data_IF_018988578631
#
_entry.id   IF_018988578631
#
_cell.length_a   1.000
_cell.length_b   1.000
_cell.length_c   1.000
_cell.angle_alpha   90.00
_cell.angle_beta   90.00
_cell.angle_gamma   90.00
#
_symmetry.space_group_name_H-M   'P 1'
#
loop_
_entity.id
_entity.type
_entity.pdbx_description
1 polymer ?
#
# COMPACT_ATOMS: atom_id res chain seq x y z
N UNK A 1 -25.22 46.75 -9.26
CA UNK A 1 -25.93 45.23 -9.59
C UNK A 1 -24.88 44.19 -9.30
N UNK A 2 -24.62 43.83 -8.34
CA UNK A 2 -23.09 43.05 -8.10
C UNK A 2 -23.98 41.60 -7.54
N UNK A 3 -23.79 40.63 -8.73
CA UNK A 3 -23.83 39.08 -8.26
C UNK A 3 -22.82 38.82 -9.34
N UNK A 4 -21.30 38.83 -8.58
CA UNK A 4 -19.83 37.51 -9.32
C UNK A 4 -20.51 36.47 -8.37
N UNK A 5 -20.99 35.32 -9.27
CA UNK A 5 -21.27 34.02 -8.89
C UNK A 5 -19.71 33.21 -9.02
N UNK A 6 -19.05 33.38 -7.96
CA UNK A 6 -17.92 32.22 -7.34
C UNK A 6 -18.60 30.85 -7.56
N UNK A 7 -18.31 30.57 -8.85
CA UNK A 7 -18.21 29.13 -9.60
C UNK A 7 -17.98 28.49 -8.22
N UNK A 8 -18.71 27.71 -7.60
CA UNK A 8 -18.20 26.36 -6.31
C UNK A 8 -17.02 25.58 -7.14
N UNK A 9 -15.93 25.46 -6.43
CA UNK A 9 -14.36 25.02 -6.01
C UNK A 9 -15.10 23.17 -6.35
N UNK A 10 -15.55 22.65 -7.12
CA UNK A 10 -15.56 21.47 -7.58
C UNK A 10 -14.98 20.54 -6.87
N UNK A 11 -15.24 19.64 -5.70
CA UNK A 11 -14.86 18.80 -4.74
C UNK A 11 -13.74 17.78 -5.99
N UNK A 12 -12.67 17.76 -5.96
CA UNK A 12 -11.57 16.96 -6.89
C UNK A 12 -11.94 15.67 -6.50
N UNK A 13 -12.43 14.96 -7.08
CA UNK A 13 -12.63 13.19 -7.64
C UNK A 13 -11.03 12.06 -7.07
N UNK A 14 -11.97 11.33 -6.60
CA UNK A 14 -10.69 10.59 -5.97
C UNK A 14 -9.47 10.58 -7.13
N UNK A 15 -10.05 9.91 -8.06
CA UNK A 15 -8.93 9.43 -9.50
C UNK A 15 -8.20 11.40 -9.78
N UNK A 16 -8.97 12.05 -9.84
CA UNK A 16 -8.01 13.27 -9.96
C UNK A 16 -6.54 13.89 -8.81
N UNK A 17 -7.47 13.20 -7.47
CA UNK A 17 -6.68 13.31 -6.26
C UNK A 17 -5.25 12.08 -6.71
N UNK A 18 -5.59 10.84 -7.14
CA UNK A 18 -4.44 10.20 -7.15
C UNK A 18 -3.24 11.18 -8.41
N UNK A 19 -4.09 10.93 -9.36
CA UNK A 19 -3.59 11.40 -10.48
C UNK A 19 -2.04 12.87 -9.69
N UNK A 20 -2.88 13.59 -9.62
CA UNK A 20 -2.46 14.93 -8.99
C UNK A 20 -1.31 14.81 -7.81
N UNK A 21 -1.24 13.50 -6.90
CA UNK A 21 -0.46 13.06 -6.22
C UNK A 21 0.34 11.93 -7.37
N UNK A 22 0.78 11.47 -8.44
CA UNK A 22 0.93 10.59 -9.12
C UNK A 22 2.42 11.73 -9.88
N UNK A 23 1.61 12.85 -10.22
CA UNK A 23 2.43 13.51 -11.18
C UNK A 23 3.66 14.48 -9.88
N UNK A 24 3.08 14.37 -8.67
CA UNK A 24 4.37 14.87 -8.13
C UNK A 24 4.84 13.93 -7.60
N UNK A 25 4.57 12.75 -7.48
CA UNK A 25 5.46 11.87 -6.45
C UNK A 25 6.46 10.88 -7.23
N UNK A 26 5.91 11.15 -8.64
CA UNK A 26 6.84 10.52 -9.78
C UNK A 26 7.77 11.18 -9.94
N UNK A 27 8.25 12.68 -9.93
CA UNK A 27 9.57 13.45 -10.47
C UNK A 27 10.05 13.34 -9.12
N UNK A 28 9.48 13.68 -7.92
CA UNK A 28 10.11 13.99 -6.43
C UNK A 28 10.54 12.70 -6.19
N UNK A 29 10.26 11.49 -6.41
CA UNK A 29 10.58 10.30 -6.29
C UNK A 29 11.81 9.99 -7.12
N UNK A 30 12.29 10.42 -8.33
CA UNK A 30 12.98 10.36 -9.46
C UNK A 30 12.23 8.71 -9.97
N UNK A 31 11.75 8.43 -10.53
CA UNK A 31 10.83 7.78 -11.06
C UNK A 31 11.23 7.38 -12.25
N UNK A 32 11.21 9.01 -12.86
CA UNK A 32 11.75 9.06 -14.44
C UNK A 32 12.62 8.58 -14.86
N UNK A 33 14.08 8.54 -13.86
CA UNK A 33 15.20 8.80 -14.43
C UNK A 33 15.59 7.43 -14.77
N UNK A 34 14.76 6.05 -14.55
CA UNK A 34 14.89 4.79 -13.88
C UNK A 34 14.57 4.41 -15.78
N UNK A 35 13.56 5.37 -16.32
CA UNK A 35 13.27 4.78 -17.52
C UNK A 35 14.36 5.19 -18.73
N UNK A 36 15.08 6.23 -18.37
CA UNK A 36 16.31 6.82 -19.59
C UNK A 36 17.38 5.26 -19.85
N UNK A 37 17.43 4.86 -19.17
CA UNK A 37 18.68 4.12 -18.94
C UNK A 37 18.25 2.28 -19.87
N UNK A 38 16.62 2.20 -20.13
CA UNK A 38 16.19 1.27 -20.65
C UNK A 38 15.10 1.21 -22.45
N UNK A 39 15.63 2.04 -22.53
CA UNK A 39 14.56 3.00 -23.76
C UNK A 39 12.93 3.46 -22.74
N UNK A 40 12.57 4.24 -23.64
CA UNK A 40 11.18 4.56 -23.16
C UNK A 40 10.05 3.93 -22.62
N UNK A 41 10.69 3.13 -20.73
CA UNK A 41 9.54 2.18 -20.74
C UNK A 41 8.06 2.73 -20.22
N UNK A 42 6.80 2.24 -20.86
CA UNK A 42 5.56 2.60 -20.51
C UNK A 42 5.51 2.41 -19.18
N UNK A 43 6.03 2.18 -18.39
CA UNK A 43 5.88 1.66 -16.84
C UNK A 43 6.12 3.03 -16.13
N UNK A 44 7.31 3.80 -16.60
CA UNK A 44 7.35 5.15 -15.79
C UNK A 44 6.18 6.43 -16.37
N UNK A 45 5.50 6.08 -17.05
CA UNK A 45 4.10 7.28 -17.22
C UNK A 45 3.09 6.97 -16.81
N UNK A 46 2.62 5.40 -16.32
CA UNK A 46 1.63 5.27 -16.29
C UNK A 46 1.38 5.12 -14.63
N UNK A 47 0.13 5.71 -14.34
CA UNK A 47 -0.56 5.69 -12.85
C UNK A 47 -0.28 4.48 -12.42
N UNK A 48 0.31 4.27 -11.11
CA UNK A 48 0.66 2.81 -10.68
C UNK A 48 -0.99 2.51 -9.69
N UNK A 49 -1.08 1.07 -9.53
CA UNK A 49 -1.99 0.70 -8.91
C UNK A 49 -2.31 2.01 -7.31
N UNK A 50 -3.51 2.33 -6.99
CA UNK A 50 -3.81 2.48 -5.49
C UNK A 50 -4.72 1.87 -5.08
N UNK A 51 -4.35 1.48 -3.24
CA UNK A 51 -5.36 1.18 -2.52
C UNK A 51 -4.83 1.25 -0.95
N UNK A 52 -5.53 0.98 -0.43
CA UNK A 52 -5.81 1.24 0.84
C UNK A 52 -5.22 -0.26 2.13
N UNK A 53 -4.32 -0.25 3.14
CA UNK A 53 -4.14 -1.60 3.83
C UNK A 53 -5.86 -1.98 4.71
N UNK A 54 -5.45 -2.76 4.95
CA UNK A 54 -6.89 -3.53 5.52
C UNK A 54 -8.15 -3.47 5.64
N UNK A 55 -9.31 -3.79 5.85
CA UNK A 55 -10.65 -3.66 5.56
C UNK A 55 -11.45 -2.92 6.31
N UNK A 56 -11.27 -1.98 7.00
CA UNK A 56 -11.44 -0.53 7.76
C UNK A 56 -10.59 0.70 7.53
N UNK A 57 -11.54 1.70 7.40
CA UNK A 57 -10.89 2.76 7.39
C UNK A 57 -9.73 3.31 8.50
N UNK A 58 -10.12 2.91 9.43
CA UNK A 58 -9.38 3.48 10.65
C UNK A 58 -7.91 2.67 10.62
N UNK A 59 -7.85 1.10 10.24
CA UNK A 59 -6.73 0.38 9.94
C UNK A 59 -6.18 1.31 8.94
N UNK A 60 -6.79 1.31 7.68
CA UNK A 60 -6.22 2.09 6.41
C UNK A 60 -5.43 3.04 7.16
N UNK A 61 -6.05 4.31 7.96
CA UNK A 61 -5.24 5.46 8.26
C UNK A 61 -3.68 5.16 9.44
N UNK A 62 -4.18 4.21 10.24
CA UNK A 62 -3.14 3.22 11.33
C UNK A 62 -1.97 2.91 10.11
N UNK A 63 -2.25 2.03 9.07
CA UNK A 63 -1.06 1.64 8.33
C UNK A 63 -0.31 2.87 7.34
N UNK A 64 -1.07 3.16 7.10
CA UNK A 64 -0.47 4.31 6.05
C UNK A 64 0.37 5.62 7.26
N UNK A 65 -0.19 5.58 8.47
CA UNK A 65 1.06 6.42 9.08
C UNK A 65 2.35 5.87 9.81
N UNK A 66 2.00 4.77 9.68
CA UNK A 66 3.50 3.35 10.19
C UNK A 66 4.32 3.44 8.79
N UNK A 67 3.54 3.33 7.29
CA UNK A 67 4.59 3.28 6.23
C UNK A 67 4.76 4.66 6.55
N UNK A 68 4.48 5.82 6.53
CA UNK A 68 4.87 6.99 6.36
C UNK A 68 5.74 7.85 7.63
N UNK A 69 6.23 7.24 8.50
CA UNK A 69 6.96 7.09 9.58
C UNK A 69 8.51 6.16 9.43
N UNK A 70 7.93 5.30 8.47
CA UNK A 70 8.86 3.89 8.28
C UNK A 70 9.41 2.94 9.11
N UNK A 71 8.10 2.85 10.24
CA UNK A 71 8.27 1.68 10.80
C UNK A 71 7.06 0.37 10.06
N UNK A 72 6.67 0.42 9.09
CA UNK A 72 5.79 -0.75 8.15
C UNK A 72 6.64 -0.44 6.88
N UNK A 73 7.15 -1.14 6.54
CA UNK A 73 8.20 -2.16 5.30
C UNK A 73 7.75 -3.06 4.82
N UNK A 74 6.44 -4.11 5.06
CA UNK A 74 5.78 -5.06 4.53
C UNK A 74 4.82 -5.20 4.63
N UNK A 75 4.19 -6.42 3.78
CA UNK A 75 2.61 -6.21 3.87
C UNK A 75 2.41 -7.99 3.31
N UNK A 76 1.31 -8.55 4.12
CA UNK A 76 0.91 -9.82 3.84
C UNK A 76 0.01 -10.10 3.31
N UNK A 77 -0.73 -11.10 2.10
CA UNK A 77 -1.62 -11.17 1.74
C UNK A 77 -1.78 -12.63 1.04
N UNK A 78 -2.79 -13.87 1.59
CA UNK A 78 -3.15 -15.01 1.39
C UNK A 78 -3.21 -15.35 -0.17
N UNK A 79 -1.97 -16.24 -0.41
CA UNK A 79 -2.26 -16.60 -1.84
C UNK A 79 -3.20 -16.65 -2.81
N UNK A 80 -4.26 -17.36 -2.05
CA UNK A 80 -5.74 -17.69 -2.34
C UNK A 80 -6.28 -16.35 -2.85
N UNK A 81 -6.31 -15.00 -2.29
CA UNK A 81 -7.19 -14.10 -2.59
C UNK A 81 -6.55 -13.61 -4.10
N UNK A 82 -5.14 -13.42 -4.65
CA UNK A 82 -4.33 -13.38 -6.13
C UNK A 82 -5.31 -14.18 -6.78
N UNK A 83 -5.19 -15.66 -6.24
CA UNK A 83 -5.88 -16.90 -7.49
C UNK A 83 -7.22 -16.60 -7.59
N UNK A 84 -7.93 -16.12 -6.82
CA UNK A 84 -9.45 -16.06 -6.82
C UNK A 84 -9.79 -14.88 -7.87
N UNK A 85 -9.37 -13.40 -7.54
CA UNK A 85 -8.96 -12.47 -8.33
C UNK A 85 -8.85 -12.25 -9.56
N UNK A 86 -8.14 -13.61 -9.97
CA UNK A 86 -7.29 -13.72 -11.11
C UNK A 86 -5.95 -12.57 -11.35
N UNK A 87 -5.13 -12.12 -9.98
CA UNK A 87 -4.63 -11.09 -10.40
C UNK A 87 -3.11 -11.49 -9.77
N UNK A 88 -2.55 -10.88 -10.76
CA UNK A 88 -0.86 -11.30 -11.16
C UNK A 88 -0.47 -11.71 -9.80
N UNK A 89 1.12 -12.13 -9.22
CA UNK A 89 1.49 -11.85 -8.19
C UNK A 89 2.37 -10.40 -8.15
N UNK A 90 2.50 -9.49 -6.92
CA UNK A 90 3.18 -8.42 -6.67
C UNK A 90 5.14 -9.23 -7.36
N UNK A 91 5.50 -8.15 -7.90
CA UNK A 91 7.11 -8.59 -8.08
C UNK A 91 8.22 -7.47 -7.70
N UNK A 92 9.58 -7.49 -7.81
CA UNK A 92 10.35 -6.20 -7.35
C UNK A 92 10.38 -5.49 -8.24
N UNK A 93 10.25 -3.98 -7.98
CA UNK A 93 9.97 -2.77 -8.64
C UNK A 93 8.70 -2.49 -8.71
N UNK A 94 7.99 -3.09 -8.29
CA UNK A 94 6.50 -2.55 -8.63
C UNK A 94 5.99 -1.44 -7.77
N UNK A 95 5.74 -0.55 -8.54
CA UNK A 95 4.97 0.66 -7.75
C UNK A 95 3.26 0.38 -7.28
N UNK A 96 3.03 1.23 -6.30
CA UNK A 96 1.85 1.36 -5.72
C UNK A 96 2.26 2.65 -4.95
N UNK A 97 0.65 3.08 -5.17
CA UNK A 97 0.23 3.99 -4.14
C UNK A 97 -0.35 3.89 -3.18
N UNK A 98 -0.28 3.98 -1.96
CA UNK A 98 -1.12 3.57 -0.55
C UNK A 98 -1.69 4.63 -0.33
N UNK A 99 -2.89 4.84 -0.03
CA UNK A 99 -4.23 5.62 0.40
C UNK A 99 -4.83 5.14 1.90
N UNK A 100 -5.49 6.56 2.47
CA UNK A 100 -5.89 6.71 3.84
C UNK A 100 -6.91 5.98 3.53
N UNK A 101 -8.13 5.76 4.65
CA UNK A 101 -9.00 5.27 4.95
C UNK A 101 -10.27 5.97 3.97
N UNK A 102 -10.13 7.29 3.48
CA UNK A 102 -11.28 7.87 2.92
C UNK A 102 -10.64 7.44 1.19
N UNK A 103 -9.64 7.14 1.00
CA UNK A 103 -9.31 6.67 -0.06
C UNK A 103 -8.03 7.79 -0.96
N UNK A 104 -7.87 8.64 0.46
CA UNK A 104 -6.75 9.65 -0.54
C UNK A 104 -5.30 9.21 -0.46
N UNK A 105 -4.60 9.62 -1.55
CA UNK A 105 -3.42 9.00 -1.43
C UNK A 105 -2.13 9.98 -0.54
N UNK A 106 -1.75 9.40 0.13
CA UNK A 106 -0.68 9.48 1.32
C UNK A 106 0.99 9.00 1.15
N UNK A 107 0.86 8.02 0.37
CA UNK A 107 2.45 7.54 -0.36
C UNK A 107 2.21 6.45 -1.03
N UNK A 108 3.35 7.29 -2.04
CA UNK A 108 4.01 6.08 -2.93
C UNK A 108 5.33 5.19 -2.54
N UNK A 109 5.11 3.58 -3.07
CA UNK A 109 5.74 2.94 -2.35
C UNK A 109 6.46 2.00 -3.65
N UNK A 110 7.52 1.39 -3.42
CA UNK A 110 8.07 0.08 -4.04
C UNK A 110 8.35 -1.00 -3.63
N UNK A 111 8.41 -2.20 -4.00
CA UNK A 111 8.32 -3.59 -4.07
C UNK A 111 10.04 -3.67 -4.17
N UNK A 112 10.39 -4.36 -2.90
CA UNK A 112 11.85 -4.84 -2.91
C UNK A 112 12.07 -5.89 -3.14
N UNK A 113 11.14 -6.45 -2.53
CA UNK A 113 11.19 -8.03 -2.37
C UNK A 113 9.94 -8.93 -2.24
N UNK A 114 9.76 -9.89 -2.68
CA UNK A 114 8.64 -10.62 -3.12
C UNK A 114 9.02 -12.61 -2.17
N UNK A 115 8.56 -12.81 -1.14
CA UNK A 115 8.68 -13.87 -0.96
C UNK A 115 7.31 -14.79 -0.60
N UNK A 116 7.11 -16.44 -0.79
CA UNK A 116 5.76 -17.05 -0.46
C UNK A 116 6.08 -17.93 0.82
N UNK A 117 5.49 -17.97 1.68
CA UNK A 117 6.00 -18.89 3.26
C UNK A 117 4.68 -19.59 3.56
N UNK A 118 4.79 -20.33 4.12
CA UNK A 118 3.33 -20.91 5.06
C UNK A 118 2.86 -20.24 6.17
N UNK A 119 1.85 -19.75 6.04
CA UNK A 119 1.31 -18.86 7.34
C UNK A 119 1.84 -19.80 8.74
N UNK A 120 2.05 -20.85 9.17
CA UNK A 120 2.79 -21.30 10.38
C UNK A 120 4.04 -21.12 10.09
N UNK A 121 4.27 -20.65 8.99
CA UNK A 121 6.72 -20.29 9.17
C UNK A 121 6.56 -18.99 8.89
N UNK A 122 5.23 -17.82 9.17
CA UNK A 122 5.69 -16.67 9.20
C UNK A 122 6.84 -16.16 10.57
N UNK A 123 7.98 -15.56 10.50
CA UNK A 123 8.44 -15.67 12.01
C UNK A 123 8.23 -13.80 11.87
N UNK A 124 9.08 -13.67 13.31
CA UNK A 124 8.78 -12.02 13.81
C UNK A 124 9.88 -11.21 13.27
N UNK A 125 10.62 -11.53 11.56
CA UNK A 125 11.13 -10.69 11.50
C UNK A 125 9.72 -9.54 10.53
N UNK A 126 8.91 -10.61 10.10
CA UNK A 126 8.26 -10.20 8.74
C UNK A 126 7.02 -9.31 10.23
N UNK A 127 6.41 -9.82 11.06
CA UNK A 127 5.63 -8.66 11.96
C UNK A 127 6.29 -7.55 12.71
N UNK A 128 7.49 -7.90 12.88
CA UNK A 128 8.26 -6.51 13.09
C UNK A 128 8.14 -5.26 11.84
N UNK A 129 8.64 -6.49 10.53
CA UNK A 129 8.32 -4.98 9.20
C UNK A 129 7.29 -4.39 9.18
N UNK A 130 6.02 -5.34 9.41
CA UNK A 130 4.70 -4.88 9.36
C UNK A 130 4.27 -3.83 10.16
N UNK A 131 4.85 -3.71 11.18
CA UNK A 131 4.83 -2.68 12.24
C UNK A 131 3.72 -2.24 13.01
N UNK A 132 2.63 -3.18 12.68
CA UNK A 132 1.44 -3.31 13.26
C UNK A 132 0.94 -3.63 15.13
N UNK A 133 0.03 -3.08 15.20
CA UNK A 133 -0.60 -3.76 17.14
C UNK A 133 0.68 -3.05 17.92
N UNK A 134 1.57 -4.30 18.31
CA UNK A 134 2.46 -4.66 19.26
C UNK A 134 3.46 -4.79 18.91
N UNK A 135 3.68 -5.00 17.57
CA UNK A 135 5.03 -5.92 16.99
C UNK A 135 5.09 -7.41 17.12
N UNK A 136 4.67 -7.69 18.02
CA UNK A 136 4.70 -9.31 18.04
C UNK A 136 3.98 -10.23 16.91
N UNK A 137 4.66 -11.28 16.83
CA UNK A 137 3.86 -12.62 16.12
C UNK A 137 3.11 -13.15 16.55
N UNK A 138 2.60 -13.05 17.60
CA UNK A 138 1.31 -12.85 18.37
C UNK A 138 0.32 -12.30 17.95
N UNK A 139 0.23 -11.22 17.80
CA UNK A 139 -0.44 -10.12 17.50
C UNK A 139 -0.87 -10.10 16.01
N UNK A 140 0.17 -10.40 15.08
CA UNK A 140 0.28 -10.35 14.24
C UNK A 140 -0.77 -11.73 13.56
N UNK A 141 0.01 -12.59 14.32
CA UNK A 141 -0.79 -14.23 13.62
C UNK A 141 -2.58 -13.63 14.14
N UNK A 142 -2.71 -13.41 15.16
CA UNK A 142 -4.32 -13.05 15.76
C UNK A 142 -5.04 -11.68 14.96
N UNK A 143 -4.38 -11.13 14.20
CA UNK A 143 -4.95 -10.00 13.10
C UNK A 143 -5.32 -10.80 12.23
N UNK A 144 -4.24 -11.15 11.45
CA UNK A 144 -4.12 -11.65 10.35
C UNK A 144 -5.22 -12.83 10.11
N UNK A 145 -5.20 -13.91 11.00
CA UNK A 145 -6.14 -15.38 11.24
C UNK A 145 -7.56 -14.46 11.10
N UNK A 146 -7.83 -13.90 11.85
CA UNK A 146 -9.08 -13.14 12.01
C UNK A 146 -9.76 -12.44 10.40
N UNK A 147 -8.23 -11.58 9.81
CA UNK A 147 -8.61 -11.07 8.65
C UNK A 147 -9.05 -12.55 7.24
N UNK A 148 -7.86 -13.37 7.27
CA UNK A 148 -8.09 -13.95 6.37
C UNK A 148 -9.36 -15.46 6.18
N UNK A 149 -9.72 -15.67 7.64
CA UNK A 149 -11.09 -16.40 8.02
C UNK A 149 -12.00 -15.35 7.41
N UNK A 150 -12.14 -14.53 7.21
CA UNK A 150 -13.41 -13.39 6.72
C UNK A 150 -13.54 -13.53 5.59
N UNK A 151 -11.98 -12.84 4.67
CA UNK A 151 -12.17 -13.23 3.60
C UNK A 151 -11.75 -14.33 2.72
N UNK A 152 -11.48 -15.22 3.11
CA UNK A 152 -10.94 -16.68 2.67
C UNK A 152 -12.47 -17.62 2.68
N UNK A 153 -13.29 -17.64 3.86
CA UNK A 153 -14.78 -18.48 3.57
C UNK A 153 -15.60 -18.39 2.92
N UNK A 154 -15.65 -16.53 2.25
CA UNK A 154 -16.63 -16.89 1.08
C UNK A 154 -15.99 -17.19 -0.44
N UNK A 155 -14.97 -17.66 -0.25
CA UNK A 155 -13.79 -18.28 -1.55
C UNK A 155 -13.87 -19.93 -1.25
N UNK A 156 -14.74 -20.15 0.01
CA UNK A 156 -14.63 -21.68 -0.02
C UNK A 156 -13.27 -21.73 0.22
N UNK A 157 -12.01 -21.40 0.84
CA UNK A 157 -10.26 -21.44 1.02
C UNK A 157 -11.06 -21.62 2.75
N UNK A 158 -10.11 -23.04 3.31
CA UNK A 158 -10.04 -22.87 4.52
C UNK A 158 -8.59 -22.24 5.05
N UNK A 159 -8.30 -21.35 6.14
CA UNK A 159 -7.22 -20.68 6.50
C UNK A 159 -6.16 -21.99 7.21
N UNK A 160 -5.20 -22.51 6.74
CA UNK A 160 -4.58 -23.69 7.74
C UNK A 160 -3.11 -23.07 7.91
N UNK A 161 -2.40 -23.30 8.82
CA UNK A 161 -0.95 -23.15 8.74
C UNK A 161 0.29 -23.66 7.44
N UNK A 162 -0.15 -24.14 6.27
CA UNK A 162 0.00 -24.23 5.21
C UNK A 162 -0.58 -23.45 4.36
N UNK A 163 -1.71 -22.35 4.39
CA UNK A 163 -1.71 -21.47 3.51
C UNK A 163 -0.81 -20.95 3.28
N UNK A 164 -0.43 -20.67 2.00
CA UNK A 164 0.55 -20.15 1.62
C UNK A 164 0.55 -18.14 1.33
N UNK A 165 1.13 -17.20 2.20
CA UNK A 165 1.14 -16.32 2.47
C UNK A 165 2.61 -15.42 1.40
N UNK A 166 2.04 -14.49 0.77
CA UNK A 166 2.58 -13.60 -0.21
C UNK A 166 3.18 -12.51 0.65
N UNK A 167 4.62 -12.40 0.70
CA UNK A 167 5.26 -11.39 1.48
C UNK A 167 5.87 -10.54 1.23
N UNK A 168 5.36 -8.90 0.75
CA UNK A 168 5.88 -7.81 0.34
C UNK A 168 6.65 -7.25 1.28
N UNK A 169 8.17 -7.02 1.11
CA UNK A 169 8.61 -6.03 1.85
C UNK A 169 9.14 -4.83 0.72
N UNK A 170 8.71 -3.65 1.14
CA UNK A 170 9.03 -2.47 0.41
C UNK A 170 9.50 -1.24 0.49
N UNK A 171 9.69 -0.38 -0.02
CA UNK A 171 10.53 0.97 0.82
C UNK A 171 8.91 2.07 0.49
N UNK A 172 9.47 3.28 1.33
CA UNK A 172 8.87 4.38 0.97
C UNK A 172 9.38 5.39 -0.04
N UNK A 173 9.21 5.78 -1.27
CA UNK A 173 9.37 6.44 -2.31
C UNK A 173 8.95 7.90 -1.91
N UNK A 174 8.05 8.56 -1.68
CA UNK A 174 7.24 9.87 -1.12
C UNK A 174 5.84 9.89 -0.54
N UNK A 175 5.66 10.29 0.39
CA UNK A 175 7.11 11.93 0.62
C UNK A 175 8.55 11.34 1.21
N UNK A 176 9.68 11.86 1.06
CA UNK A 176 10.47 11.29 1.96
C UNK A 176 10.64 12.52 2.75
N UNK A 177 11.43 11.33 4.01
CA UNK A 177 11.76 12.22 5.52
C UNK A 177 12.07 13.26 5.47
N UNK A 178 11.19 14.53 5.55
CA UNK A 178 11.67 15.78 5.37
C UNK A 178 10.77 16.87 4.39
N UNK A 179 10.19 15.87 4.04
CA UNK A 179 9.16 16.85 2.82
C UNK A 179 7.79 17.12 3.50
N UNK A 180 7.49 16.34 4.27
CA UNK A 180 6.51 17.26 5.61
C UNK A 180 7.03 18.57 6.26
N UNK A 181 6.43 19.86 5.74
CA UNK A 181 6.31 21.39 6.21
C UNK A 181 5.67 21.32 7.69
N UNK A 182 6.75 21.93 8.39
CA UNK A 182 6.32 21.89 9.89
C UNK A 182 5.03 22.36 9.90
N UNK A 183 3.55 21.97 9.75
CA UNK A 183 2.30 22.88 10.27
C UNK A 183 1.73 21.80 10.12
N UNK A 184 0.83 21.10 10.78
CA UNK A 184 -0.20 20.14 10.85
C UNK A 184 0.18 19.47 12.33
N UNK A 185 0.57 20.01 13.45
CA UNK A 185 0.74 19.88 14.24
C UNK A 185 -0.29 20.59 15.85
#
# INVERSE_FOLDING_TARGET
MTDDAATPDAASTHADQILRFWEVARVRAGVMRVAAVTGPGIAGSLVPPSWAFGDDPALADAALALVLDGTKTATSTALPEFSHADEPLPVKGDLSIVTDGAGRPGALIRTTRVETVPFGEVDEEIAAAEGEGDRTLASWRAEHEASWRRVLAPLGEELTGATPVVVERFELLYPRPGDRSPSEA
#
